data_IF_806324408233
#
_entry.id   IF_806324408233
#
_cell.length_a   1.000
_cell.length_b   1.000
_cell.length_c   1.000
_cell.angle_alpha   90.00
_cell.angle_beta   90.00
_cell.angle_gamma   90.00
#
_symmetry.space_group_name_H-M   'P 1'
#
loop_
_entity.id
_entity.type
_entity.pdbx_description
1 polymer ?
#
# COMPACT_ATOMS: atom_id res chain seq x y z
N UNK A 1 18.55 13.98 -44.83
CA UNK A 1 17.36 12.90 -44.44
C UNK A 1 17.69 12.27 -43.00
N UNK A 2 17.29 12.67 -42.31
CA UNK A 2 17.68 12.68 -40.50
C UNK A 2 16.60 13.18 -39.87
N UNK A 3 15.53 13.77 -40.11
CA UNK A 3 14.71 14.88 -39.52
C UNK A 3 13.67 13.70 -39.11
N UNK A 4 13.21 12.87 -40.22
CA UNK A 4 12.00 12.09 -39.98
C UNK A 4 12.31 10.42 -38.88
N UNK A 5 13.28 10.16 -38.47
CA UNK A 5 13.67 9.06 -38.24
C UNK A 5 13.24 9.56 -36.68
N UNK A 6 13.89 10.38 -36.20
CA UNK A 6 13.68 10.90 -34.93
C UNK A 6 11.66 11.41 -34.57
N UNK A 7 11.39 11.46 -34.84
CA UNK A 7 9.88 12.19 -35.09
C UNK A 7 9.38 10.52 -35.02
N UNK A 8 9.43 9.83 -36.43
CA UNK A 8 8.82 8.29 -35.80
C UNK A 8 9.00 7.16 -34.81
N UNK A 9 10.29 7.36 -34.30
CA UNK A 9 10.94 6.93 -33.35
C UNK A 9 10.03 7.32 -31.66
N UNK A 10 10.13 8.55 -31.48
CA UNK A 10 9.54 9.16 -30.74
C UNK A 10 7.85 8.78 -30.26
N UNK A 11 6.91 9.23 -31.53
CA UNK A 11 5.95 8.76 -31.66
C UNK A 11 5.60 7.02 -31.45
N UNK A 12 6.49 6.21 -32.22
CA UNK A 12 6.56 5.04 -31.73
C UNK A 12 6.10 4.51 -29.92
N UNK A 13 7.27 4.96 -29.06
CA UNK A 13 7.38 5.34 -27.47
C UNK A 13 6.12 5.37 -27.20
N UNK A 14 5.65 6.93 -27.65
CA UNK A 14 4.75 7.39 -27.17
C UNK A 14 3.52 6.58 -27.60
N UNK A 15 2.86 5.93 -28.39
CA UNK A 15 1.85 5.39 -28.83
C UNK A 15 1.75 4.33 -28.20
N UNK A 16 3.10 3.60 -27.89
CA UNK A 16 3.03 2.11 -27.28
C UNK A 16 2.81 2.16 -25.44
N UNK A 17 3.42 3.19 -25.35
CA UNK A 17 3.13 3.58 -23.92
C UNK A 17 1.85 4.15 -23.28
N UNK A 18 1.23 4.90 -24.39
CA UNK A 18 -0.39 4.91 -24.60
C UNK A 18 -1.04 3.54 -24.90
N UNK A 19 -1.21 2.61 -24.90
CA UNK A 19 -1.16 1.14 -25.24
C UNK A 19 -1.40 0.50 -24.14
N UNK A 20 -0.41 0.11 -23.65
CA UNK A 20 0.24 -0.52 -22.24
C UNK A 20 -0.46 0.73 -20.98
N UNK A 21 -0.65 1.91 -20.88
CA UNK A 21 -1.62 2.80 -19.85
C UNK A 21 -2.99 2.17 -20.24
N UNK A 22 -3.90 1.78 -21.35
CA UNK A 22 -5.03 1.42 -21.53
C UNK A 22 -5.40 0.20 -21.39
N UNK A 23 -4.57 -0.70 -21.31
CA UNK A 23 -4.84 -2.13 -20.43
C UNK A 23 -5.10 -1.88 -19.34
N UNK A 24 -6.32 -2.97 -19.44
CA UNK A 24 -6.76 -3.48 -17.86
C UNK A 24 -6.11 -3.06 -16.65
N UNK A 25 -5.44 -4.29 -16.31
CA UNK A 25 -3.77 -4.64 -15.69
C UNK A 25 -2.98 -3.47 -15.28
N UNK A 26 -2.93 -2.52 -15.83
CA UNK A 26 -1.88 -1.42 -15.61
C UNK A 26 -2.22 -0.57 -14.80
N UNK A 27 -3.84 -0.29 -14.64
CA UNK A 27 -4.38 0.41 -13.61
C UNK A 27 -3.99 -0.87 -11.89
N UNK A 28 -4.01 -1.69 -12.12
CA UNK A 28 -3.93 -2.86 -11.09
C UNK A 28 -2.80 -3.11 -10.70
N UNK A 29 -1.83 -3.16 -11.47
CA UNK A 29 -0.08 -3.11 -10.98
C UNK A 29 0.02 -1.71 -10.56
N UNK A 30 -0.03 -0.64 -11.01
CA UNK A 30 -0.53 0.48 -10.33
C UNK A 30 -0.65 0.90 -9.07
N UNK A 31 -2.01 0.37 -8.68
CA UNK A 31 -2.37 0.09 -7.34
C UNK A 31 -1.43 -1.20 -6.40
N UNK A 32 -1.49 -1.73 -6.96
CA UNK A 32 -0.25 -2.91 -6.56
C UNK A 32 1.41 -2.30 -6.00
N UNK A 33 1.93 -1.67 -6.88
CA UNK A 33 2.83 -1.27 -6.55
C UNK A 33 3.26 -0.04 -5.87
N UNK A 34 2.09 1.10 -5.84
CA UNK A 34 1.93 2.24 -4.77
C UNK A 34 2.00 1.23 -3.45
N UNK A 35 1.16 0.39 -3.04
CA UNK A 35 1.31 -0.34 -1.94
C UNK A 35 2.39 -0.67 -1.60
N UNK A 36 3.60 -1.63 -2.59
CA UNK A 36 4.15 -2.39 -2.31
C UNK A 36 5.53 -1.02 -1.71
N UNK A 37 5.24 0.20 -2.65
CA UNK A 37 6.62 1.02 -2.59
C UNK A 37 6.18 1.61 -1.36
N UNK A 38 4.81 2.01 -0.98
CA UNK A 38 4.62 2.53 0.68
C UNK A 38 5.21 2.04 1.40
N UNK A 39 4.96 0.87 1.69
CA UNK A 39 5.80 -0.18 2.32
C UNK A 39 6.70 -0.02 2.72
N UNK A 40 7.44 0.00 2.08
CA UNK A 40 8.89 0.24 2.03
C UNK A 40 9.51 1.21 2.26
N UNK A 41 8.57 2.57 2.03
CA UNK A 41 8.84 3.99 2.89
C UNK A 41 8.40 3.64 3.83
N UNK A 42 7.47 3.39 4.22
CA UNK A 42 7.14 3.35 6.11
C UNK A 42 7.65 2.55 6.92
N UNK A 43 8.99 1.45 6.23
CA UNK A 43 9.44 0.48 6.96
C UNK A 43 11.01 1.18 7.29
N UNK A 44 10.99 1.97 6.06
CA UNK A 44 12.45 3.05 5.86
C UNK A 44 12.58 3.78 6.96
N UNK A 45 10.99 4.42 7.04
CA UNK A 45 10.97 5.32 8.83
C UNK A 45 10.99 5.26 9.50
N UNK A 46 11.02 3.46 9.89
CA UNK A 46 11.10 3.22 11.30
C UNK A 46 12.37 2.73 11.56
N UNK A 47 12.93 3.56 12.89
CA UNK A 47 14.68 2.91 12.86
C UNK A 47 14.21 2.81 14.38
N UNK A 48 14.46 1.81 16.13
CA UNK A 48 14.23 2.01 16.54
C UNK A 48 15.83 1.88 17.32
N UNK A 49 16.04 2.90 18.40
CA UNK A 49 17.34 3.08 18.83
C UNK A 49 18.06 2.09 19.81
N UNK A 50 19.38 2.21 19.40
CA UNK A 50 20.03 0.97 20.06
C UNK A 50 20.19 0.90 21.44
N UNK A 51 19.99 -0.06 22.42
CA UNK A 51 19.27 -0.18 23.93
C UNK A 51 20.46 0.67 24.39
N UNK A 52 20.74 1.32 25.41
CA UNK A 52 21.61 2.76 26.36
C UNK A 52 22.13 3.44 25.33
N UNK A 53 21.17 3.99 23.97
CA UNK A 53 21.76 5.48 23.34
C UNK A 53 21.40 6.32 23.84
N UNK A 54 21.64 7.73 23.32
CA UNK A 54 20.28 8.67 23.88
C UNK A 54 19.92 9.27 21.97
N UNK A 55 19.75 8.15 21.58
CA UNK A 55 19.29 8.45 19.92
C UNK A 55 17.81 8.37 20.67
N UNK A 56 16.66 9.41 19.20
CA UNK A 56 15.13 8.53 19.41
C UNK A 56 14.96 7.57 18.96
N UNK A 57 14.04 7.02 19.11
CA UNK A 57 13.10 5.69 17.80
C UNK A 57 12.71 7.01 16.79
N UNK A 58 12.50 6.64 16.00
CA UNK A 58 11.98 6.96 14.47
C UNK A 58 10.56 6.14 13.81
N UNK A 59 9.73 6.79 13.86
CA UNK A 59 8.54 5.82 13.62
C UNK A 59 8.15 6.79 12.13
N UNK A 60 6.80 6.19 11.44
CA UNK A 60 6.05 7.08 10.39
C UNK A 60 5.06 7.91 11.27
N UNK A 61 4.37 9.08 11.02
CA UNK A 61 3.79 9.72 11.52
C UNK A 61 2.38 9.37 11.17
N UNK A 62 1.71 9.64 11.93
CA UNK A 62 0.18 9.64 11.11
C UNK A 62 -0.04 10.48 9.87
N UNK A 63 0.41 11.37 9.27
CA UNK A 63 0.61 12.16 8.20
C UNK A 63 0.87 11.28 6.99
N UNK A 64 2.30 10.47 7.66
CA UNK A 64 2.46 9.21 6.52
C UNK A 64 1.21 8.14 6.24
N UNK A 65 0.56 7.80 7.28
CA UNK A 65 -0.31 6.93 7.08
C UNK A 65 -1.29 7.22 6.42
N UNK A 66 -2.07 8.68 6.68
CA UNK A 66 -2.99 8.69 6.02
C UNK A 66 -2.80 9.37 4.39
N UNK A 67 -0.82 9.81 4.26
CA UNK A 67 -0.31 9.62 2.92
C UNK A 67 -1.11 8.47 2.43
N UNK A 68 -0.61 6.99 2.79
CA UNK A 68 -0.39 5.81 2.21
C UNK A 68 -1.77 5.73 1.88
N UNK A 69 -3.12 5.60 2.89
CA UNK A 69 -4.65 5.20 2.88
C UNK A 69 -5.23 6.16 1.58
N UNK A 70 -4.60 7.25 1.10
CA UNK A 70 -5.23 8.12 0.75
C UNK A 70 -5.07 7.72 -0.90
N UNK A 71 -3.62 7.21 -0.91
CA UNK A 71 -3.35 7.03 -2.17
C UNK A 71 -4.29 5.65 -2.66
N UNK A 72 -3.61 4.71 -1.78
CA UNK A 72 -4.86 3.33 -1.92
C UNK A 72 -5.91 3.69 -2.49
N UNK A 73 -6.66 4.18 -2.19
CA UNK A 73 -8.47 4.68 -2.19
C UNK A 73 -8.46 5.63 -3.92
N UNK A 74 -7.39 6.38 -3.85
CA UNK A 74 -6.78 7.23 -5.24
C UNK A 74 -7.11 6.46 -6.46
N UNK A 75 -6.24 5.28 -5.83
CA UNK A 75 -5.73 4.55 -6.87
C UNK A 75 -7.13 2.80 -7.54
N UNK A 76 -7.39 2.63 -5.91
CA UNK A 76 -8.42 1.90 -6.56
C UNK A 76 -9.83 2.42 -7.06
N UNK A 77 -9.76 3.51 -7.22
CA UNK A 77 -11.05 4.45 -7.99
C UNK A 77 -10.38 4.33 -9.15
N UNK A 78 -9.40 4.24 -9.77
CA UNK A 78 -8.83 4.10 -11.27
C UNK A 78 -8.78 3.00 -12.08
N UNK A 79 -9.18 1.75 -11.14
CA UNK A 79 -9.42 0.51 -11.37
C UNK A 79 -10.93 0.23 -11.53
N UNK A 80 -11.36 -0.03 -13.30
CA UNK A 80 -12.38 0.19 -13.62
C UNK A 80 -13.31 -1.08 -14.04
N UNK A 81 -12.36 -2.26 -14.16
CA UNK A 81 -12.49 -3.52 -14.54
C UNK A 81 -12.95 -4.15 -13.68
N UNK A 82 -13.72 -4.66 -14.63
CA UNK A 82 -15.36 -5.33 -13.44
C UNK A 82 -14.90 -6.55 -13.04
N UNK A 83 -15.57 -6.77 -11.62
CA UNK A 83 -14.57 -8.19 -10.68
C UNK A 83 -13.12 -7.35 -10.42
N UNK A 84 -12.34 -6.97 -10.74
CA UNK A 84 -10.48 -6.09 -10.42
C UNK A 84 -11.22 -5.04 -9.51
N UNK A 85 -11.91 -4.35 -9.82
CA UNK A 85 -12.33 -2.97 -9.13
C UNK A 85 -12.82 -3.10 -8.16
N UNK A 86 -13.54 -4.46 -7.46
CA UNK A 86 -14.44 -4.43 -6.50
C UNK A 86 -13.29 -4.82 -5.37
N UNK A 87 -12.53 -5.44 -5.88
CA UNK A 87 -11.29 -6.15 -5.11
C UNK A 87 -10.64 -4.81 -4.41
N UNK A 88 -9.76 -4.39 -5.35
CA UNK A 88 -9.18 -3.16 -5.11
C UNK A 88 -9.82 -2.26 -4.19
N UNK A 89 -11.04 -1.50 -4.66
CA UNK A 89 -11.87 -0.87 -3.48
C UNK A 89 -12.19 -1.72 -2.32
N UNK A 90 -12.27 -3.12 -2.21
CA UNK A 90 -11.74 -3.83 -0.78
C UNK A 90 -10.71 -3.83 0.11
N UNK A 91 -9.63 -4.24 -0.81
CA UNK A 91 -8.22 -3.71 -0.13
C UNK A 91 -7.92 -2.16 0.46
N UNK A 92 -8.68 -1.09 -0.30
CA UNK A 92 -8.09 0.00 0.09
C UNK A 92 -9.41 0.03 1.52
N UNK A 93 -10.56 -0.57 1.99
CA UNK A 93 -11.15 -0.21 2.77
C UNK A 93 -11.01 -0.99 4.02
N UNK A 94 -9.93 -1.94 3.74
CA UNK A 94 -9.25 -3.10 4.95
C UNK A 94 -8.34 -2.36 5.10
N UNK A 95 -7.39 -1.68 4.50
CA UNK A 95 -6.19 -0.86 4.88
C UNK A 95 -6.81 0.45 5.80
N UNK A 96 -7.94 0.95 5.67
CA UNK A 96 -8.53 1.73 6.51
C UNK A 96 -8.62 1.47 7.76
N UNK A 97 -9.28 -0.11 7.67
CA UNK A 97 -10.01 -0.37 8.99
C UNK A 97 -8.22 -1.11 9.47
N UNK A 98 -7.75 -2.07 8.87
CA UNK A 98 -6.43 -2.35 9.58
C UNK A 98 -5.86 -0.50 10.58
N UNK A 99 -6.02 0.18 10.09
CA UNK A 99 -4.87 1.59 10.88
C UNK A 99 -6.09 1.81 12.16
N UNK A 100 -7.21 1.55 12.11
CA UNK A 100 -8.46 1.78 12.93
C UNK A 100 -7.61 0.67 13.96
N UNK A 101 -8.01 -0.59 13.60
CA UNK A 101 -7.72 -1.67 14.79
C UNK A 101 -6.05 -2.01 15.13
N UNK A 102 -5.10 -1.30 14.24
CA UNK A 102 -3.86 -1.04 14.61
C UNK A 102 -3.94 -0.20 15.78
N UNK A 103 -4.33 1.10 15.61
CA UNK A 103 -4.25 2.00 16.62
C UNK A 103 -5.31 1.87 17.79
N UNK A 104 -6.22 1.10 17.70
CA UNK A 104 -6.58 0.61 19.17
C UNK A 104 -5.79 -0.50 19.48
N UNK A 105 -4.96 -0.98 19.11
CA UNK A 105 -3.97 -2.20 19.81
C UNK A 105 -3.00 -1.69 20.01
N UNK A 106 -2.50 -0.58 19.34
CA UNK A 106 -1.22 0.14 20.28
C UNK A 106 -1.80 1.11 21.34
N UNK A 107 -2.45 1.49 21.61
CA UNK A 107 -3.70 2.16 22.73
C UNK A 107 -3.40 1.31 23.91
N UNK A 108 -4.10 -0.10 23.64
CA UNK A 108 -4.52 -0.93 24.65
C UNK A 108 -2.73 -1.59 24.45
N UNK A 109 -1.67 -1.60 24.29
CA UNK A 109 -0.41 -1.85 24.42
C UNK A 109 0.31 -0.63 25.11
N UNK A 110 0.38 0.35 25.09
CA UNK A 110 0.87 1.58 25.66
C UNK A 110 -0.02 2.01 27.01
N UNK A 111 -1.22 1.21 27.27
CA UNK A 111 -1.72 1.03 28.86
C UNK A 111 -1.39 -0.15 29.98
N UNK A 112 -1.03 -0.82 29.05
CA UNK A 112 0.08 -2.06 29.67
C UNK A 112 1.18 -2.02 30.52
N UNK A 113 1.32 -2.63 31.62
CA UNK A 113 2.66 -2.93 32.32
C UNK A 113 3.93 -3.26 31.43
N UNK A 114 4.83 -2.31 31.21
CA UNK A 114 5.82 -3.12 30.14
C UNK A 114 6.96 -4.03 30.34
N UNK A 115 6.25 -4.51 31.41
CA UNK A 115 7.27 -6.05 32.32
C UNK A 115 6.13 -6.91 32.33
N UNK A 116 4.90 -6.97 31.82
CA UNK A 116 3.78 -7.69 31.58
C UNK A 116 2.81 -7.49 30.70
N UNK A 117 3.23 -7.84 29.34
CA UNK A 117 2.72 -7.51 28.07
C UNK A 117 2.04 -8.77 27.89
N UNK A 118 0.70 -8.48 27.77
CA UNK A 118 0.07 -9.58 26.93
C UNK A 118 -0.96 -8.99 25.50
N UNK A 119 -1.05 -9.64 24.52
CA UNK A 119 -1.71 -9.66 23.62
C UNK A 119 -3.12 -8.87 23.75
N UNK A 120 -3.12 -8.11 23.13
CA UNK A 120 -4.59 -7.22 23.18
C UNK A 120 -5.55 -7.83 22.66
N UNK A 121 -6.86 -7.83 22.98
CA UNK A 121 -7.92 -8.44 21.96
C UNK A 121 -8.27 -7.49 20.62
N UNK A 122 -7.56 -6.42 20.52
CA UNK A 122 -7.76 -5.36 19.22
C UNK A 122 -7.05 -6.51 17.96
N UNK A 123 -5.65 -7.33 18.86
CA UNK A 123 -4.62 -7.53 18.04
C UNK A 123 -5.31 -8.92 17.21
N UNK A 124 -6.26 -9.60 17.66
CA UNK A 124 -7.01 -10.28 16.94
C UNK A 124 -8.01 -9.80 15.35
N UNK A 125 -8.23 -8.32 15.77
CA UNK A 125 -9.08 -7.87 14.48
C UNK A 125 -7.69 -7.47 13.66
N UNK A 126 -6.79 -6.67 14.15
CA UNK A 126 -6.22 -6.44 13.39
C UNK A 126 -5.14 -7.15 12.35
N UNK A 127 -5.21 -8.66 12.83
CA UNK A 127 -4.66 -9.71 12.92
C UNK A 127 -5.20 -10.11 11.48
N UNK A 128 -6.70 -10.14 11.88
CA UNK A 128 -7.58 -10.84 10.65
C UNK A 128 -7.95 -10.04 9.17
N UNK A 129 -7.98 -8.52 9.78
CA UNK A 129 -8.33 -7.53 8.28
C UNK A 129 -7.10 -7.04 7.84
N UNK A 130 -5.63 -7.43 8.16
CA UNK A 130 -4.46 -7.65 7.65
C UNK A 130 -4.04 -8.90 6.57
N UNK A 131 -4.94 -9.70 6.84
CA UNK A 131 -5.09 -11.11 5.89
C UNK A 131 -5.85 -10.86 4.70
N UNK A 132 -7.23 -10.37 5.23
CA UNK A 132 -8.25 -10.34 4.24
C UNK A 132 -7.13 -9.39 3.37
N UNK A 133 -6.93 -8.18 3.65
CA UNK A 133 -5.92 -7.23 2.88
C UNK A 133 -5.10 -8.50 1.82
N UNK A 134 -4.45 -8.64 2.61
CA UNK A 134 -3.54 -9.72 1.27
C UNK A 134 -3.97 -10.23 0.68
N UNK A 135 -4.96 -11.17 0.90
CA UNK A 135 -5.90 -11.76 -0.01
C UNK A 135 -6.17 -11.01 -1.03
N UNK A 136 -6.81 -10.12 -1.35
CA UNK A 136 -7.55 -9.04 -2.15
C UNK A 136 -6.59 -8.72 -2.86
N UNK A 137 -5.11 -8.38 -2.61
CA UNK A 137 -3.74 -7.80 -3.10
C UNK A 137 -3.13 -8.88 -3.86
N UNK A 138 -3.24 -10.41 -2.97
CA UNK A 138 -3.11 -11.83 -3.98
C UNK A 138 -3.92 -11.87 -5.01
N UNK A 139 -5.05 -11.81 -4.84
CA UNK A 139 -6.14 -11.67 -6.36
C UNK A 139 -5.65 -10.84 -7.10
N UNK A 140 -6.09 -9.82 -6.98
CA UNK A 140 -5.26 -8.65 -7.58
C UNK A 140 -3.85 -8.88 -8.32
N UNK A 141 -2.91 -9.47 -7.92
CA UNK A 141 -1.64 -9.67 -7.99
C UNK A 141 -1.43 -11.40 -9.80
N UNK A 142 -2.55 -12.31 -8.72
CA UNK A 142 -2.91 -13.43 -9.65
C UNK A 142 -3.31 -12.91 -11.13
N UNK A 143 -4.59 -12.25 -10.79
CA UNK A 143 -5.45 -11.60 -12.58
C UNK A 143 -4.59 -10.71 -13.11
N UNK A 144 -3.49 -9.73 -12.86
CA UNK A 144 -2.63 -9.01 -13.24
C UNK A 144 -1.34 -9.06 -12.94
N UNK A 145 -0.64 -10.58 -13.41
CA UNK A 145 1.14 -10.33 -13.39
C UNK A 145 1.90 -9.68 -13.52
N UNK A 146 2.68 -9.31 -13.22
CA UNK A 146 3.95 -8.57 -13.52
C UNK A 146 4.96 -8.40 -15.07
#
# INVERSE_FOLDING_TARGET
MMLCVAAAAAGLVVAWHIDERAQPCWRVRQFIDYNRDMQASLKAKTRFAPPGSYEQDSVPSDADYQAWLDGLQQRANQVTEPGLSAHAQRAAALAREFMKDANQMNGELGEQDPLKVDLPPSAKAAARVNHEFGDEMATLARACPA
#
